data_IF_822844059564
#
_entry.id   IF_822844059564
#
_cell.length_a   1.000
_cell.length_b   1.000
_cell.length_c   1.000
_cell.angle_alpha   90.00
_cell.angle_beta   90.00
_cell.angle_gamma   90.00
#
_symmetry.space_group_name_H-M   'P 1'
#
loop_
_entity.id
_entity.type
_entity.pdbx_description
1 polymer ?
#
# COMPACT_ATOMS: atom_id res chain seq x y z
N UNK A 1 19.54 -29.95 4.53
CA UNK A 1 19.84 -29.02 5.39
C UNK A 1 18.90 -27.57 4.97
N UNK A 2 17.91 -27.20 5.98
CA UNK A 2 16.81 -26.58 5.77
C UNK A 2 17.92 -25.14 5.99
N UNK A 3 17.36 -24.22 4.73
CA UNK A 3 18.33 -22.85 4.75
C UNK A 3 17.25 -22.20 5.44
N UNK A 4 18.02 -21.50 6.76
CA UNK A 4 17.36 -20.61 7.87
C UNK A 4 16.96 -19.63 6.59
N UNK A 5 15.22 -19.43 6.75
CA UNK A 5 14.59 -18.01 6.29
C UNK A 5 15.84 -16.83 6.64
N UNK A 6 16.25 -16.43 5.52
CA UNK A 6 16.92 -14.97 5.62
C UNK A 6 15.61 -14.27 5.86
N UNK A 7 15.64 -13.57 6.90
CA UNK A 7 14.64 -12.45 7.51
C UNK A 7 15.16 -11.55 6.59
N UNK A 8 14.52 -10.69 5.72
CA UNK A 8 14.10 -9.33 4.85
C UNK A 8 14.18 -8.31 5.44
N UNK A 9 15.10 -6.82 5.22
CA UNK A 9 15.09 -5.58 6.00
C UNK A 9 14.07 -5.07 5.25
N UNK A 10 12.83 -5.26 5.95
CA UNK A 10 11.92 -4.31 6.13
C UNK A 10 11.99 -2.63 7.06
N UNK A 11 12.88 -2.42 7.19
CA UNK A 11 13.60 -1.01 7.64
C UNK A 11 13.27 -0.11 7.27
N UNK A 12 13.27 0.43 5.92
CA UNK A 12 12.92 1.04 4.93
C UNK A 12 11.63 1.45 4.73
N UNK A 13 10.93 0.56 5.04
CA UNK A 13 9.13 0.60 5.07
C UNK A 13 8.77 1.24 6.46
N UNK A 14 7.65 2.25 6.47
CA UNK A 14 7.05 3.05 7.69
C UNK A 14 6.04 2.40 7.70
N UNK A 15 5.32 2.48 6.44
CA UNK A 15 3.46 1.86 6.51
C UNK A 15 2.98 2.04 4.85
N UNK A 16 1.93 1.78 5.23
CA UNK A 16 0.97 2.04 4.27
C UNK A 16 -0.49 2.15 4.46
N UNK A 17 -1.54 3.23 3.92
CA UNK A 17 -2.30 3.54 4.07
C UNK A 17 -3.42 3.52 3.05
N UNK A 18 -4.52 2.90 2.95
CA UNK A 18 -5.77 3.16 2.35
C UNK A 18 -6.55 3.92 2.65
N UNK A 19 -7.25 5.14 2.03
CA UNK A 19 -8.56 5.88 2.55
C UNK A 19 -9.46 6.08 0.91
N UNK A 20 -10.44 6.45 1.50
CA UNK A 20 -11.73 7.47 0.46
C UNK A 20 -10.43 8.71 -0.28
N UNK A 21 -10.78 8.81 -1.06
CA UNK A 21 -10.47 10.77 -1.75
C UNK A 21 -10.67 11.56 -0.65
N UNK A 22 -11.89 11.62 -0.32
CA UNK A 22 -12.13 12.20 1.05
C UNK A 22 -11.49 12.67 2.55
N UNK A 23 -10.31 11.73 2.42
CA UNK A 23 -9.50 11.61 3.73
C UNK A 23 -10.18 10.16 4.81
N UNK A 24 -11.52 9.85 4.17
CA UNK A 24 -12.45 8.89 5.15
C UNK A 24 -11.37 7.38 5.18
N UNK A 25 -10.74 7.30 6.19
CA UNK A 25 -9.84 5.82 6.76
C UNK A 25 -10.27 4.86 6.69
N UNK A 26 -9.44 3.84 5.88
CA UNK A 26 -10.16 2.47 5.22
C UNK A 26 -9.46 1.25 6.04
N UNK A 27 -7.62 1.58 5.93
CA UNK A 27 -6.62 0.67 6.07
C UNK A 27 -5.78 1.10 6.57
N UNK A 28 -5.08 0.44 7.34
CA UNK A 28 -3.29 0.55 7.29
C UNK A 28 -2.78 -0.37 7.52
N UNK A 29 -1.34 -0.71 7.09
CA UNK A 29 -0.27 -0.85 8.28
C UNK A 29 0.73 -0.43 8.54
N UNK A 30 0.77 -0.08 9.59
CA UNK A 30 2.11 1.20 9.95
C UNK A 30 2.77 0.02 10.96
N UNK A 31 4.24 0.35 10.58
CA UNK A 31 5.10 -0.66 11.02
C UNK A 31 6.34 0.93 12.24
N UNK A 32 5.66 2.25 11.73
CA UNK A 32 6.39 2.99 12.62
C UNK A 32 5.71 3.75 13.70
N UNK A 33 5.79 3.71 14.62
CA UNK A 33 4.69 4.06 15.90
C UNK A 33 4.40 5.63 15.80
N UNK A 34 5.53 6.49 15.39
CA UNK A 34 5.56 7.73 15.06
C UNK A 34 4.17 8.35 14.52
N UNK A 35 4.05 7.31 12.84
CA UNK A 35 3.12 7.51 12.02
C UNK A 35 1.21 7.22 12.66
N UNK A 36 0.49 8.72 12.92
CA UNK A 36 -1.08 8.69 13.06
C UNK A 36 -1.40 8.26 11.85
N UNK A 37 -2.13 7.13 11.71
CA UNK A 37 -2.53 6.71 9.89
C UNK A 37 -3.76 7.53 10.20
N UNK A 38 -4.56 7.75 11.18
CA UNK A 38 -6.22 9.04 10.91
C UNK A 38 -5.49 10.39 10.68
N UNK A 39 -4.36 10.87 11.62
CA UNK A 39 -3.78 12.30 11.13
C UNK A 39 -3.89 12.17 9.55
N UNK A 40 -2.94 11.37 8.94
CA UNK A 40 -2.20 11.62 7.67
C UNK A 40 -3.33 10.79 6.67
N UNK A 41 -4.25 10.31 7.05
CA UNK A 41 -5.67 10.25 5.77
C UNK A 41 -6.13 11.64 5.60
N UNK A 42 -6.44 11.88 6.59
CA UNK A 42 -7.12 13.15 7.21
C UNK A 42 -6.11 14.75 6.56
N UNK A 43 -4.74 14.72 6.60
CA UNK A 43 -4.02 15.32 5.71
C UNK A 43 -4.47 15.65 4.44
N UNK A 44 -3.94 14.11 3.54
CA UNK A 44 -4.12 13.80 2.54
C UNK A 44 -5.80 14.01 1.88
N UNK A 45 -6.59 13.51 2.74
CA UNK A 45 -8.25 14.10 2.29
C UNK A 45 -7.76 15.78 2.02
N UNK A 46 -7.91 16.47 3.09
CA UNK A 46 -7.77 18.05 3.14
C UNK A 46 -6.68 18.26 1.72
N UNK A 47 -5.37 17.92 1.12
CA UNK A 47 -5.17 18.18 0.04
C UNK A 47 -6.16 18.03 -1.42
N UNK A 48 -6.99 17.42 -1.36
CA UNK A 48 -8.15 17.14 -2.55
C UNK A 48 -8.84 18.85 -1.98
N UNK A 49 -9.35 19.37 -1.63
CA UNK A 49 -9.68 20.39 -0.95
C UNK A 49 -8.79 22.13 -1.55
N UNK A 50 -7.92 21.75 -1.59
CA UNK A 50 -6.52 23.04 -1.66
C UNK A 50 -6.42 22.89 -3.43
N UNK A 51 -6.53 21.27 -4.47
CA UNK A 51 -6.53 21.23 -5.93
C UNK A 51 -7.32 20.06 -6.61
N UNK A 52 -8.89 20.46 -6.98
CA UNK A 52 -9.79 18.94 -7.22
C UNK A 52 -8.88 18.82 -8.43
N UNK A 53 -8.06 19.67 -8.92
CA UNK A 53 -7.66 19.38 -10.57
C UNK A 53 -5.97 19.13 -10.45
N UNK A 54 -6.13 19.36 -8.89
CA UNK A 54 -4.30 18.69 -8.94
C UNK A 54 -4.16 17.81 -7.65
N UNK A 55 -4.94 17.14 -7.24
CA UNK A 55 -5.12 16.02 -5.96
C UNK A 55 -4.30 14.71 -6.68
N UNK A 56 -5.18 14.18 -7.86
CA UNK A 56 -5.04 13.12 -8.85
C UNK A 56 -3.57 13.33 -8.84
N UNK A 57 -2.65 14.32 -9.32
CA UNK A 57 -1.27 14.49 -9.57
C UNK A 57 -0.39 14.50 -8.89
N UNK A 58 -0.72 14.65 -7.30
CA UNK A 58 0.12 14.48 -5.96
C UNK A 58 0.35 12.97 -6.28
N UNK A 59 2.14 12.70 -6.90
CA UNK A 59 2.53 11.25 -6.70
C UNK A 59 3.59 10.79 -6.18
N UNK A 60 4.03 12.06 -4.85
CA UNK A 60 4.86 12.01 -3.70
C UNK A 60 4.64 13.28 -2.55
N UNK A 61 5.17 13.19 -1.33
CA UNK A 61 4.89 13.83 -0.42
C UNK A 61 6.32 13.38 0.54
N UNK A 62 6.98 14.73 1.10
CA UNK A 62 8.31 14.36 1.65
C UNK A 62 8.20 15.50 2.96
N UNK A 63 8.46 14.52 3.55
CA UNK A 63 8.27 15.33 5.14
C UNK A 63 9.61 15.22 5.63
N UNK A 64 10.09 16.10 5.65
CA UNK A 64 11.46 16.83 6.67
C UNK A 64 11.78 16.58 7.79
N UNK A 65 10.76 16.61 8.70
CA UNK A 65 10.85 16.55 9.87
C UNK A 65 10.26 15.22 10.41
N UNK A 66 10.24 13.99 9.99
CA UNK A 66 9.96 12.67 10.11
C UNK A 66 11.21 12.01 9.28
N UNK A 67 12.07 12.72 8.49
CA UNK A 67 12.81 11.66 7.40
C UNK A 67 11.61 11.02 6.34
N UNK A 68 10.95 11.28 6.13
CA UNK A 68 9.82 10.23 5.05
C UNK A 68 9.56 10.70 4.09
N UNK A 69 9.61 9.49 2.83
CA UNK A 69 8.65 9.98 2.06
C UNK A 69 8.01 9.43 2.03
N UNK A 70 6.84 9.93 0.88
CA UNK A 70 5.31 9.32 0.15
C UNK A 70 5.09 9.03 -0.68
N UNK A 71 4.59 7.87 -0.75
CA UNK A 71 4.42 7.61 -2.78
C UNK A 71 2.91 7.76 -2.71
N UNK A 72 2.31 8.25 -3.27
CA UNK A 72 0.98 8.62 -3.53
C UNK A 72 0.16 8.06 -4.66
N UNK A 73 -1.02 6.88 -4.36
CA UNK A 73 -1.75 6.33 -5.81
C UNK A 73 -3.02 7.03 -5.71
N UNK A 74 -3.65 7.37 -6.63
CA UNK A 74 -4.92 7.47 -6.38
C UNK A 74 -6.45 6.54 -7.90
N UNK A 75 -6.76 5.79 -7.08
CA UNK A 75 -7.81 4.92 -8.65
C UNK A 75 -9.08 4.97 -7.36
N UNK A 76 -9.72 4.56 -8.71
CA UNK A 76 -11.39 4.21 -8.09
C UNK A 76 -11.94 5.07 -6.96
N UNK A 77 -11.26 6.34 -6.55
CA UNK A 77 -12.08 6.93 -5.63
C UNK A 77 -11.30 7.08 -4.26
N UNK A 78 -10.07 6.00 -4.46
CA UNK A 78 -9.34 5.59 -3.26
C UNK A 78 -8.07 6.15 -3.27
N UNK A 79 -7.00 6.49 -2.37
CA UNK A 79 -5.92 6.43 -2.21
C UNK A 79 -5.27 5.62 -1.55
N UNK A 80 -3.76 5.41 -1.59
CA UNK A 80 -2.87 4.45 -0.87
C UNK A 80 -1.95 5.43 -1.01
N UNK A 81 -1.27 5.02 0.65
CA UNK A 81 -0.19 6.20 0.53
C UNK A 81 0.86 4.94 0.94
N UNK A 82 2.02 4.80 0.67
CA UNK A 82 2.78 4.24 0.86
C UNK A 82 4.17 5.14 1.53
N UNK A 83 4.43 4.67 2.64
CA UNK A 83 5.41 5.76 3.57
C UNK A 83 6.87 4.76 3.76
N UNK A 84 8.02 5.59 3.84
CA UNK A 84 9.12 5.02 3.46
C UNK A 84 9.82 6.19 4.65
N UNK A 85 11.00 5.22 4.27
CA UNK A 85 12.48 6.36 4.62
C UNK A 85 12.53 7.10 3.30
N UNK A 86 12.66 8.48 3.47
CA UNK A 86 13.31 9.61 2.86
C UNK A 86 14.88 9.18 1.42
N UNK A 87 15.86 8.34 2.14
CA UNK A 87 16.64 7.67 1.68
C UNK A 87 16.58 6.48 1.15
N UNK A 88 15.44 5.87 0.90
CA UNK A 88 15.07 4.74 0.02
C UNK A 88 14.65 4.86 -1.00
N UNK A 89 15.23 4.17 -2.12
CA UNK A 89 15.15 4.61 -4.08
C UNK A 89 13.53 3.61 -3.73
N UNK A 90 13.09 4.90 -4.59
CA UNK A 90 11.41 4.07 -5.06
C UNK A 90 11.71 3.71 -6.39
N UNK A 91 12.44 2.04 -6.35
CA UNK A 91 12.81 1.64 -7.43
C UNK A 91 11.19 0.60 -7.46
N UNK A 92 9.88 0.95 -8.74
CA UNK A 92 8.92 0.02 -9.20
C UNK A 92 8.11 0.37 -8.12
N UNK A 93 7.80 1.03 -6.69
CA UNK A 93 7.29 1.39 -5.59
C UNK A 93 5.85 1.86 -5.90
N UNK A 94 5.88 2.86 -6.88
CA UNK A 94 4.34 3.70 -7.18
C UNK A 94 3.53 2.11 -8.14
N UNK A 95 4.14 1.57 -9.04
CA UNK A 95 3.58 0.09 -9.59
C UNK A 95 3.13 -0.52 -8.88
N UNK A 96 3.94 -1.15 -7.89
CA UNK A 96 3.31 -1.82 -6.68
C UNK A 96 2.18 -1.51 -5.72
N UNK A 97 1.85 -0.17 -5.73
CA UNK A 97 1.22 0.45 -5.11
C UNK A 97 -0.52 0.07 -5.94
N UNK A 98 0.06 1.14 -7.47
CA UNK A 98 -1.27 0.78 -7.84
C UNK A 98 -1.95 -0.78 -7.90
N UNK A 99 -0.77 -1.93 -8.30
CA UNK A 99 -1.72 -3.41 -8.27
C UNK A 99 -1.98 -3.61 -6.81
N UNK A 100 -1.78 -2.73 -5.47
CA UNK A 100 -2.35 -3.01 -3.85
C UNK A 100 -3.63 -2.41 -4.14
N UNK A 101 -3.67 -1.07 -4.87
CA UNK A 101 -5.04 -0.51 -5.52
C UNK A 101 -5.73 -1.37 -5.65
N UNK A 102 -5.68 -2.09 -6.69
CA UNK A 102 -6.34 -2.55 -7.72
C UNK A 102 -7.01 -3.68 -6.97
N UNK A 103 -5.69 -4.51 -6.63
CA UNK A 103 -6.70 -5.67 -5.79
C UNK A 103 -7.69 -5.01 -4.59
N UNK A 104 -7.37 -4.61 -4.29
CA UNK A 104 -8.58 -3.34 -3.13
C UNK A 104 -9.55 -3.69 -3.51
N UNK A 105 -9.65 -2.30 -4.46
CA UNK A 105 -10.77 -2.37 -5.23
C UNK A 105 -11.59 -3.99 -5.81
N UNK A 106 -10.84 -4.53 -6.67
CA UNK A 106 -11.43 -5.82 -6.78
C UNK A 106 -11.88 -6.63 -5.95
N UNK A 107 -11.55 -6.80 -4.21
CA UNK A 107 -11.97 -7.83 -3.69
C UNK A 107 -13.31 -6.97 -2.46
N UNK A 108 -13.57 -5.08 -2.87
CA UNK A 108 -14.11 -4.68 -1.75
C UNK A 108 -15.08 -3.35 -2.41
N UNK A 109 -15.11 -3.37 -3.76
CA UNK A 109 -15.97 -2.67 -4.66
C UNK A 109 -17.48 -2.74 -4.26
N UNK A 110 -17.81 -3.72 -3.75
CA UNK A 110 -19.56 -3.29 -3.59
C UNK A 110 -19.57 -2.82 -1.96
N UNK A 111 -18.38 -2.93 -1.14
CA UNK A 111 -18.81 -2.64 0.31
C UNK A 111 -18.36 -1.11 0.22
N UNK A 112 -17.88 -0.55 -1.05
CA UNK A 112 -16.95 0.83 -0.31
C UNK A 112 -17.88 2.13 0.04
N UNK A 113 -19.77 2.02 -0.62
CA UNK A 113 -20.32 2.99 -0.52
C UNK A 113 -21.27 2.82 0.60
N UNK A 114 -21.33 1.85 1.54
CA UNK A 114 -22.09 1.78 2.97
C UNK A 114 -20.90 1.44 3.94
N UNK A 115 -19.96 1.56 4.22
CA UNK A 115 -18.99 1.21 4.81
C UNK A 115 -18.68 2.22 6.07
N UNK A 116 -18.88 1.37 6.91
CA UNK A 116 -18.94 2.20 8.39
C UNK A 116 -17.78 1.98 8.98
N UNK A 117 -17.60 0.49 8.94
CA UNK A 117 -16.42 -0.17 10.00
C UNK A 117 -15.24 -0.57 9.12
N UNK A 118 -14.13 0.09 9.81
CA UNK A 118 -12.87 0.11 9.35
C UNK A 118 -12.15 -1.59 9.32
N UNK A 119 -12.59 -2.13 10.48
CA UNK A 119 -11.75 -3.63 10.79
C UNK A 119 -12.22 -4.31 9.43
N UNK A 120 -13.42 -4.13 9.22
CA UNK A 120 -13.50 -5.08 7.46
C UNK A 120 -12.90 -5.45 6.80
N UNK A 121 -11.68 -4.43 6.39
CA UNK A 121 -10.65 -4.56 5.42
C UNK A 121 -9.59 -5.24 5.80
N UNK A 122 -9.17 -5.71 7.32
CA UNK A 122 -8.60 -6.04 8.17
C UNK A 122 -7.91 -7.39 7.50
N UNK A 123 -8.57 -8.42 6.87
CA UNK A 123 -8.32 -9.86 6.02
C UNK A 123 -7.26 -8.94 4.66
N UNK A 124 -7.13 -8.15 3.89
CA UNK A 124 -6.51 -7.52 2.99
C UNK A 124 -4.71 -7.61 4.00
N UNK A 125 -4.86 -6.96 4.85
CA UNK A 125 -3.62 -6.63 5.95
C UNK A 125 -2.36 -7.77 5.57
N UNK A 126 -2.99 -8.98 5.14
CA UNK A 126 -2.23 -10.30 5.13
C UNK A 126 -1.63 -10.48 3.58
N UNK A 127 -2.57 -9.68 2.68
CA UNK A 127 -2.26 -9.16 1.48
C UNK A 127 -0.76 -8.30 1.32
N UNK A 128 -1.24 -7.53 1.81
CA UNK A 128 -0.48 -6.07 1.92
C UNK A 128 1.27 -6.73 2.64
N UNK A 129 1.12 -7.78 3.38
CA UNK A 129 2.23 -7.87 3.82
C UNK A 129 3.51 -9.21 3.23
N UNK A 130 2.31 -9.78 2.73
CA UNK A 130 2.77 -10.62 1.56
C UNK A 130 3.60 -9.63 0.11
N UNK A 131 2.68 -8.81 -0.03
CA UNK A 131 3.38 -8.42 -1.44
C UNK A 131 4.21 -7.70 -0.99
N UNK A 132 4.53 -6.60 0.29
CA UNK A 132 5.53 -5.74 0.69
C UNK A 132 6.45 -6.91 0.88
N UNK A 133 6.55 -8.02 1.76
CA UNK A 133 7.76 -9.11 1.60
C UNK A 133 8.08 -9.36 0.28
N UNK A 134 7.76 -9.89 -1.14
CA UNK A 134 7.87 -10.10 -1.97
C UNK A 134 8.43 -8.72 -3.10
N UNK A 135 8.08 -7.87 -2.61
CA UNK A 135 8.94 -6.51 -3.30
C UNK A 135 10.30 -6.58 -2.56
N UNK A 136 10.16 -6.63 -1.21
CA UNK A 136 11.89 -6.36 -0.51
C UNK A 136 12.67 -7.36 -1.03
N UNK A 137 12.52 -8.56 -1.00
CA UNK A 137 12.83 -9.51 -1.62
C UNK A 137 13.08 -9.99 -2.92
N UNK A 138 12.83 -9.24 -3.85
CA UNK A 138 12.90 -8.82 -5.09
C UNK A 138 14.04 -8.03 -5.28
N UNK A 139 14.13 -7.00 -4.51
CA UNK A 139 15.20 -6.34 -4.80
C UNK A 139 16.55 -6.33 -4.24
N UNK A 140 16.59 -7.14 -3.50
CA UNK A 140 18.03 -7.45 -2.71
C UNK A 140 18.14 -8.59 -3.70
N UNK A 141 17.65 -9.56 -4.67
CA UNK A 141 17.78 -10.35 -5.88
C UNK A 141 18.30 -10.04 -7.21
N UNK A 142 17.81 -8.48 -7.13
CA UNK A 142 17.98 -7.73 -8.29
C UNK A 142 19.43 -7.26 -8.60
N UNK A 143 20.64 -7.76 -8.41
CA UNK A 143 21.92 -7.60 -9.25
C UNK A 143 21.96 -7.56 -11.17
N UNK A 144 20.77 -7.93 -11.14
CA UNK A 144 20.15 -7.99 -12.95
C UNK A 144 18.73 -7.58 -12.87
N UNK A 145 19.21 -6.48 -13.91
CA UNK A 145 17.93 -5.70 -14.93
C UNK A 145 17.26 -6.91 -15.76
N UNK A 146 15.98 -6.80 -15.93
CA UNK A 146 15.14 -7.35 -17.03
C UNK A 146 14.14 -8.56 -16.49
N UNK A 147 12.62 -8.42 -16.66
CA UNK A 147 12.06 -9.34 -16.83
C UNK A 147 11.30 -9.36 -15.42
N UNK A 148 9.75 -8.72 -15.94
CA UNK A 148 8.82 -8.94 -14.79
C UNK A 148 7.72 -9.38 -15.60
N UNK A 149 7.91 -10.88 -16.01
CA UNK A 149 7.03 -11.88 -16.60
C UNK A 149 5.84 -11.61 -15.50
N UNK A 150 4.66 -12.17 -15.94
CA UNK A 150 3.78 -11.89 -15.49
C UNK A 150 3.13 -13.27 -14.23
N UNK A 151 2.42 -12.54 -13.40
CA UNK A 151 2.41 -13.04 -11.85
C UNK A 151 0.52 -14.00 -12.17
N UNK A 152 1.06 -15.68 -12.72
CA UNK A 152 0.19 -16.53 -12.21
C UNK A 152 0.12 -16.73 -10.43
N UNK A 153 0.21 -16.04 -9.79
CA UNK A 153 0.19 -16.27 -8.59
C UNK A 153 -1.13 -16.25 -7.49
N UNK A 154 -1.86 -15.05 -8.18
CA UNK A 154 -3.04 -13.99 -7.86
C UNK A 154 -4.15 -15.31 -7.66
N UNK A 155 -4.20 -16.17 -8.70
CA UNK A 155 -5.13 -16.91 -9.03
C UNK A 155 -5.63 -18.03 -7.55
N UNK A 156 -4.31 -18.27 -7.02
CA UNK A 156 -4.43 -19.15 -5.55
C UNK A 156 -4.82 -18.45 -4.56
N UNK A 157 -4.24 -17.29 -4.43
CA UNK A 157 -4.13 -16.20 -3.45
C UNK A 157 -6.05 -16.10 -3.33
N UNK A 158 -6.94 -15.39 -4.60
CA UNK A 158 -8.08 -15.26 -4.97
C UNK A 158 -9.25 -16.55 -4.18
N UNK A 159 -8.22 -17.56 -5.01
CA UNK A 159 -9.27 -19.15 -4.42
C UNK A 159 -9.16 -19.09 -3.08
N UNK A 160 -7.75 -18.76 -2.75
CA UNK A 160 -8.42 -19.26 -0.74
C UNK A 160 -9.12 -18.04 0.39
N UNK A 161 -8.98 -16.92 -0.57
CA UNK A 161 -9.88 -15.67 0.37
C UNK A 161 -11.18 -15.87 0.48
N UNK A 162 -11.83 -16.46 -1.30
CA UNK A 162 -13.00 -16.89 -1.72
C UNK A 162 -13.56 -18.39 -0.73
N UNK A 163 -12.81 -19.34 -0.48
CA UNK A 163 -13.29 -20.37 0.33
C UNK A 163 -13.35 -19.89 1.80
N UNK A 164 -12.58 -18.83 2.37
CA UNK A 164 -12.78 -18.71 3.78
C UNK A 164 -14.03 -17.81 3.88
N UNK A 165 -14.73 -17.27 3.30
CA UNK A 165 -16.10 -16.66 3.28
C UNK A 165 -17.34 -17.42 3.11
N UNK A 166 -17.11 -18.25 3.10
CA UNK A 166 -18.57 -19.12 2.56
C UNK A 166 -17.89 -20.82 3.76
#
# INVERSE_FOLDING_TARGET
>A
MSNPQKQYDLSPFKGIIICKQSGEYLLDLILDSEIDPVLLSSFVGALSLFGKDNFGKIEEITIKGLDVQMVIVNKYGLVLITILDKSFPLHNIRKEAEKALDNFYLFYQDQFDNCIDVDKFDSFKSVLRDQIKKYFKKLETRNDLEDIGDFGFFTNAIKKMRDLEN
#
